data_IF_621819115496
#
_entry.id   IF_621819115496
#
_cell.length_a   1.000
_cell.length_b   1.000
_cell.length_c   1.000
_cell.angle_alpha   90.00
_cell.angle_beta   90.00
_cell.angle_gamma   90.00
#
_symmetry.space_group_name_H-M   'P 1'
#
loop_
_entity.id
_entity.type
_entity.pdbx_description
1 polymer ?
#
# COMPACT_ATOMS: atom_id res chain seq x y z
N UNK A 1 -10.94 26.89 -1.24
CA UNK A 1 -11.71 26.10 -0.26
C UNK A 1 -11.26 25.61 0.75
N UNK A 2 -11.49 26.26 2.05
CA UNK A 2 -11.23 25.89 2.99
C UNK A 2 -11.34 23.74 3.31
N UNK A 3 -10.14 23.04 3.03
CA UNK A 3 -10.37 21.81 3.15
C UNK A 3 -11.07 21.45 4.22
N UNK A 4 -11.99 20.74 4.10
CA UNK A 4 -13.27 19.81 5.07
C UNK A 4 -12.99 18.53 4.61
N UNK A 5 -12.14 17.53 6.02
CA UNK A 5 -12.39 16.28 5.86
C UNK A 5 -13.37 15.76 6.26
N UNK A 6 -14.09 14.83 6.07
CA UNK A 6 -15.20 13.73 5.82
C UNK A 6 -14.70 12.56 6.32
N UNK A 7 -15.00 12.29 7.98
CA UNK A 7 -14.04 11.30 8.29
C UNK A 7 -15.23 9.63 8.26
N UNK A 8 -14.69 8.61 7.55
CA UNK A 8 -14.76 7.10 7.08
C UNK A 8 -14.75 6.93 8.52
N UNK A 9 -15.72 6.30 9.56
CA UNK A 9 -15.31 5.57 10.50
C UNK A 9 -15.28 4.03 10.07
N UNK A 10 -15.65 3.35 9.00
CA UNK A 10 -15.57 1.79 8.83
C UNK A 10 -13.79 1.65 8.67
N UNK A 11 -13.37 2.85 7.97
CA UNK A 11 -11.79 2.94 7.52
C UNK A 11 -10.48 2.82 9.04
N UNK A 12 -11.64 3.94 10.09
CA UNK A 12 -11.10 3.80 11.39
C UNK A 12 -11.03 3.06 12.04
N UNK A 13 -12.11 2.19 11.48
CA UNK A 13 -12.43 0.75 12.62
C UNK A 13 -11.07 -0.17 12.35
N UNK A 14 -11.42 -0.42 10.63
CA UNK A 14 -10.87 -1.56 10.10
C UNK A 14 -8.65 -1.23 10.44
N UNK A 15 -8.57 -0.28 9.91
CA UNK A 15 -7.04 0.21 10.26
C UNK A 15 -7.09 -0.05 11.89
N UNK A 16 -7.51 0.53 13.21
CA UNK A 16 -7.31 0.14 14.13
C UNK A 16 -7.30 -1.57 14.65
N UNK A 17 -7.99 -2.34 14.02
CA UNK A 17 -8.45 -3.63 14.41
C UNK A 17 -7.04 -4.13 13.73
N UNK A 18 -6.68 -3.82 12.67
CA UNK A 18 -5.39 -4.38 12.03
C UNK A 18 -4.33 -3.77 13.04
N UNK A 19 -4.10 -3.00 13.66
CA UNK A 19 -2.77 -2.11 13.97
C UNK A 19 -2.67 -3.38 15.13
N UNK A 20 -3.90 -3.08 16.03
CA UNK A 20 -4.23 -3.76 17.31
C UNK A 20 -3.76 -5.53 16.81
N UNK A 21 -4.15 -5.45 15.83
CA UNK A 21 -3.71 -7.33 15.16
C UNK A 21 -2.10 -7.81 15.29
N UNK A 22 -1.62 -6.12 14.77
CA UNK A 22 -0.31 -6.14 13.95
C UNK A 22 0.44 -6.26 15.35
N UNK A 23 -0.02 -5.89 16.59
CA UNK A 23 0.85 -6.15 17.68
C UNK A 23 1.24 -7.06 18.38
N UNK A 24 -0.42 -8.00 18.21
CA UNK A 24 -0.31 -9.31 18.65
C UNK A 24 0.83 -10.26 17.56
N UNK A 25 0.62 -9.86 16.54
CA UNK A 25 1.53 -10.57 15.57
C UNK A 25 3.21 -10.52 15.97
N UNK A 26 3.66 -8.69 15.93
CA UNK A 26 4.79 -8.69 16.55
C UNK A 26 5.32 -10.14 17.90
N UNK A 27 4.27 -9.73 18.67
CA UNK A 27 4.63 -10.74 19.66
C UNK A 27 4.95 -12.69 19.72
N UNK A 28 3.93 -12.69 18.16
CA UNK A 28 4.01 -14.21 18.07
C UNK A 28 5.79 -14.26 17.49
N UNK A 29 5.67 -13.10 16.38
CA UNK A 29 6.73 -13.16 15.10
C UNK A 29 8.04 -13.41 16.18
N UNK A 30 8.99 -12.80 17.45
CA UNK A 30 9.38 -12.72 18.16
C UNK A 30 9.57 -13.92 18.54
N UNK A 31 8.61 -14.42 19.45
CA UNK A 31 8.81 -15.17 20.57
C UNK A 31 7.99 -16.64 20.39
N UNK A 32 7.43 -17.00 19.33
CA UNK A 32 6.67 -17.86 19.40
C UNK A 32 6.86 -18.78 18.01
N UNK A 33 6.95 -17.76 16.95
CA UNK A 33 6.83 -18.45 15.60
C UNK A 33 8.45 -19.78 15.04
N UNK A 34 8.13 -20.23 14.60
CA UNK A 34 8.67 -21.43 14.36
C UNK A 34 9.30 -20.70 12.64
N UNK A 35 10.91 -21.29 12.42
CA UNK A 35 11.28 -20.78 11.34
C UNK A 35 10.57 -20.55 9.68
N UNK A 36 9.93 -21.97 9.72
CA UNK A 36 8.79 -22.12 8.31
C UNK A 36 7.97 -20.86 8.51
N UNK A 37 7.43 -20.96 9.36
CA UNK A 37 6.16 -19.39 9.37
C UNK A 37 7.12 -18.32 8.82
N UNK A 38 7.93 -17.61 10.05
CA UNK A 38 8.88 -16.43 9.89
C UNK A 38 9.86 -16.82 8.43
N UNK A 39 9.97 -18.06 7.35
CA UNK A 39 10.47 -17.89 6.15
C UNK A 39 9.06 -17.42 5.26
N UNK A 40 7.82 -18.03 5.90
CA UNK A 40 7.00 -17.86 4.67
C UNK A 40 6.21 -16.52 4.65
N UNK A 41 6.06 -15.67 5.72
CA UNK A 41 5.93 -14.00 6.59
C UNK A 41 6.85 -13.50 4.87
N UNK A 42 8.01 -13.51 5.49
CA UNK A 42 9.33 -12.64 4.68
C UNK A 42 9.07 -13.02 3.20
N UNK A 43 8.71 -14.32 2.83
CA UNK A 43 8.48 -14.27 0.92
C UNK A 43 7.12 -13.48 1.19
N UNK A 44 6.12 -13.98 1.58
CA UNK A 44 4.71 -13.04 1.41
C UNK A 44 5.01 -11.74 1.40
N UNK A 45 5.86 -11.09 2.21
CA UNK A 45 5.79 -9.62 2.79
C UNK A 45 6.86 -9.25 1.37
N UNK A 46 7.93 -9.91 1.00
CA UNK A 46 8.63 -9.35 -0.08
C UNK A 46 8.00 -9.44 -1.57
N UNK A 47 6.82 -10.52 -1.41
CA UNK A 47 6.09 -10.88 -2.68
C UNK A 47 5.37 -9.24 -3.23
N UNK A 48 4.55 -8.92 -1.83
CA UNK A 48 3.66 -8.17 -1.79
C UNK A 48 4.25 -6.51 -1.74
N UNK A 49 5.88 -6.51 -1.46
CA UNK A 49 6.51 -5.56 -1.68
C UNK A 49 7.43 -5.08 -3.17
N UNK A 50 6.49 -6.34 -4.09
CA UNK A 50 7.35 -6.54 -5.12
C UNK A 50 5.83 -6.18 -6.10
N UNK A 51 4.97 -6.24 -5.70
CA UNK A 51 3.75 -6.08 -6.33
C UNK A 51 3.54 -4.41 -6.66
N UNK A 52 3.89 -3.82 -5.23
CA UNK A 52 3.59 -2.79 -5.11
C UNK A 52 4.89 -2.09 -6.35
N UNK A 53 6.00 -1.77 -5.64
CA UNK A 53 7.37 -1.34 -6.02
C UNK A 53 7.59 -1.29 -7.81
N UNK A 54 7.64 -2.67 -8.01
CA UNK A 54 7.86 -2.84 -9.46
C UNK A 54 6.84 -3.09 -10.17
N UNK A 55 5.94 -3.75 -9.54
CA UNK A 55 3.98 -3.51 -10.19
C UNK A 55 3.59 -2.18 -10.23
N UNK A 56 2.95 -2.05 -9.40
CA UNK A 56 1.98 -0.70 -8.72
C UNK A 56 2.42 0.72 -9.30
N UNK A 57 3.87 0.88 -8.90
CA UNK A 57 4.30 2.05 -8.84
C UNK A 57 5.07 1.95 -10.67
N UNK A 58 5.79 0.99 -10.57
CA UNK A 58 7.37 1.55 -11.99
C UNK A 58 6.26 1.29 -13.70
N UNK A 59 5.94 -0.03 -13.08
CA UNK A 59 5.38 -0.63 -13.99
C UNK A 59 4.07 0.00 -14.61
N UNK A 60 3.19 -0.09 -13.97
CA UNK A 60 1.29 0.24 -14.15
C UNK A 60 1.19 1.86 -14.05
N UNK A 61 1.94 2.42 -12.61
CA UNK A 61 1.75 4.34 -12.96
C UNK A 61 2.63 4.88 -13.90
N UNK A 62 4.18 4.01 -13.73
CA UNK A 62 5.48 5.44 -14.73
C UNK A 62 5.62 4.65 -15.78
N UNK A 63 5.02 3.61 -15.88
CA UNK A 63 5.42 2.60 -17.39
C UNK A 63 6.77 3.16 -17.64
N UNK A 64 8.15 2.65 -16.59
CA UNK A 64 9.26 2.78 -17.14
C UNK A 64 9.88 1.67 -17.55
N UNK A 65 8.76 0.37 -17.92
CA UNK A 65 9.90 -1.17 -19.02
C UNK A 65 8.02 -1.63 -18.88
N UNK A 66 8.35 -2.31 -19.86
CA UNK A 66 7.50 -3.10 -21.00
C UNK A 66 7.67 -4.64 -20.11
N UNK A 67 6.10 -5.43 -20.00
CA UNK A 67 6.84 -6.37 -19.22
C UNK A 67 5.84 -7.19 -19.99
N UNK A 68 6.41 -8.82 -20.13
CA UNK A 68 5.44 -9.99 -20.99
C UNK A 68 4.13 -10.34 -20.31
N UNK A 69 3.42 -10.92 -20.57
CA UNK A 69 2.24 -11.51 -19.63
C UNK A 69 2.62 -11.93 -18.31
N UNK A 70 3.36 -13.14 -19.02
CA UNK A 70 3.79 -14.00 -17.20
C UNK A 70 4.07 -12.97 -16.43
N UNK A 71 5.39 -12.21 -16.23
CA UNK A 71 5.58 -11.30 -15.64
C UNK A 71 4.84 -10.18 -15.10
N UNK A 72 3.68 -10.10 -15.95
CA UNK A 72 2.73 -8.69 -15.88
C UNK A 72 1.57 -9.48 -14.91
N UNK A 73 1.29 -11.04 -14.80
CA UNK A 73 0.20 -11.67 -14.30
C UNK A 73 0.96 -11.80 -13.21
N UNK A 74 2.00 -12.42 -12.77
CA UNK A 74 2.94 -12.73 -11.23
C UNK A 74 2.72 -11.31 -10.59
N UNK A 75 2.84 -10.21 -11.14
CA UNK A 75 2.98 -8.58 -10.63
C UNK A 75 1.59 -8.39 -9.79
N UNK A 76 1.00 -8.63 -10.67
CA UNK A 76 -0.68 -8.31 -10.55
C UNK A 76 -1.22 -9.47 -9.31
N UNK A 77 -0.92 -10.96 -8.88
CA UNK A 77 -0.79 -11.45 -7.81
C UNK A 77 -0.09 -11.13 -6.98
N UNK A 78 1.57 -9.98 -7.20
CA UNK A 78 1.91 -9.80 -6.13
C UNK A 78 1.51 -8.94 -5.59
N UNK A 79 0.82 -7.92 -6.46
CA UNK A 79 0.25 -6.46 -6.22
C UNK A 79 -1.44 -6.70 -4.84
N UNK A 80 -1.80 -7.87 -5.42
CA UNK A 80 -3.38 -8.40 -4.68
C UNK A 80 -2.49 -9.21 -3.27
N UNK A 81 -2.01 -9.74 -2.97
CA UNK A 81 -1.31 -9.81 -1.80
C UNK A 81 -0.82 -8.73 -0.61
N UNK A 82 -0.45 -7.59 -1.31
CA UNK A 82 0.01 -6.05 -0.73
C UNK A 82 -1.34 -5.45 -0.09
N UNK A 83 -2.43 -5.62 -0.43
CA UNK A 83 -3.87 -5.02 -0.40
C UNK A 83 -3.66 -3.17 0.17
N UNK A 84 -3.21 -2.60 -1.41
CA UNK A 84 -3.24 -1.87 -1.04
C UNK A 84 -4.22 -0.82 -2.38
N UNK A 85 -4.93 -1.34 -2.12
CA UNK A 85 -6.58 -0.84 -3.75
C UNK A 85 -5.53 -1.72 -4.52
N UNK A 86 -6.85 -2.19 -5.62
CA UNK A 86 -6.49 -2.37 -6.98
C UNK A 86 -5.62 -1.93 -7.71
N UNK A 87 -4.87 -2.08 -8.87
CA UNK A 87 -4.11 -1.32 -9.31
C UNK A 87 -4.62 -0.63 -10.57
N UNK A 88 -5.42 -0.05 -10.95
CA UNK A 88 -6.21 0.94 -11.55
C UNK A 88 -6.26 1.97 -10.80
N UNK A 89 -6.74 1.90 -9.32
CA UNK A 89 -6.83 2.96 -8.44
C UNK A 89 -6.07 3.56 -7.92
N UNK A 90 -4.67 2.29 -7.51
CA UNK A 90 -3.59 3.35 -7.08
C UNK A 90 -2.45 3.78 -7.91
N UNK A 91 -2.55 3.62 -9.41
CA UNK A 91 -1.93 3.73 -10.34
C UNK A 91 -2.47 5.04 -10.66
N UNK A 92 -4.11 5.67 -10.65
CA UNK A 92 -5.03 6.76 -10.69
C UNK A 92 -4.05 7.73 -9.58
N UNK A 93 -3.99 7.52 -8.46
CA UNK A 93 -3.74 8.16 -7.22
C UNK A 93 -2.18 8.43 -7.05
N UNK A 94 -1.55 7.50 -7.54
CA UNK A 94 -0.11 8.26 -7.60
C UNK A 94 0.47 8.80 -8.97
N UNK A 95 -0.87 8.89 -9.97
CA UNK A 95 -0.33 9.88 -10.78
C UNK A 95 -0.90 11.17 -10.56
N UNK A 96 -1.76 11.16 -9.45
CA UNK A 96 -2.63 12.35 -9.38
C UNK A 96 -1.83 13.15 -8.46
N UNK A 97 -1.39 12.13 -6.88
CA UNK A 97 0.32 12.62 -6.51
C UNK A 97 1.09 13.50 -7.03
N UNK A 98 1.98 12.81 -7.91
CA UNK A 98 3.15 13.29 -9.25
C UNK A 98 2.31 14.40 -9.66
N UNK A 99 1.51 14.52 -10.24
CA UNK A 99 0.83 15.32 -11.20
C UNK A 99 0.54 17.07 -10.57
N UNK A 100 0.18 17.13 -9.27
CA UNK A 100 -0.54 17.76 -8.53
C UNK A 100 -0.05 17.74 -6.95
N UNK A 101 1.53 17.42 -6.85
CA UNK A 101 1.91 17.50 -5.47
C UNK A 101 1.63 18.74 -4.49
N UNK A 102 1.28 18.32 -3.07
CA UNK A 102 1.07 19.26 -2.11
C UNK A 102 -0.07 20.58 -2.44
N UNK A 103 -0.72 20.29 -3.82
CA UNK A 103 -2.01 20.92 -3.80
C UNK A 103 -3.44 20.49 -3.43
N UNK A 104 -4.41 20.69 -2.99
CA UNK A 104 -5.93 19.99 -2.96
C UNK A 104 -6.10 18.96 -3.74
N UNK A 105 -5.64 18.83 -4.57
CA UNK A 105 -5.83 17.70 -5.88
C UNK A 105 -4.98 16.49 -5.39
N UNK A 106 -3.76 16.70 -4.87
CA UNK A 106 -2.83 15.36 -4.21
C UNK A 106 -3.52 14.52 -3.20
N UNK A 107 -3.90 12.87 -3.87
CA UNK A 107 -4.34 12.77 -2.38
C UNK A 107 -3.68 12.30 -1.01
N UNK A 108 -2.59 12.61 -0.98
CA UNK A 108 -1.53 12.57 0.01
C UNK A 108 -0.67 13.71 0.22
N UNK A 109 -1.43 15.02 -0.14
CA UNK A 109 -1.26 16.08 0.35
C UNK A 109 0.01 16.55 1.56
N UNK A 110 1.00 16.60 1.49
CA UNK A 110 2.05 16.80 2.78
C UNK A 110 1.58 17.99 3.48
N UNK A 111 0.89 19.38 3.19
CA UNK A 111 1.11 20.18 3.71
C UNK A 111 -0.31 20.20 4.59
N UNK A 112 -1.05 19.49 4.22
CA UNK A 112 -2.07 19.03 5.58
C UNK A 112 -1.65 18.19 6.43
N UNK A 113 -0.15 17.67 7.04
CA UNK A 113 0.92 17.71 8.33
C UNK A 113 0.76 15.74 7.98
N UNK A 114 1.34 15.50 9.14
CA UNK A 114 2.12 14.06 8.71
C UNK A 114 1.34 13.17 8.79
N UNK A 115 0.67 12.88 9.43
CA UNK A 115 -0.50 12.15 9.69
C UNK A 115 -1.81 11.91 8.80
N UNK A 116 -1.84 13.26 8.17
CA UNK A 116 -2.80 13.07 6.56
C UNK A 116 -1.81 12.26 5.72
N UNK A 117 -0.79 12.72 5.39
CA UNK A 117 0.18 12.10 3.88
C UNK A 117 0.52 10.83 4.36
N UNK A 118 -0.01 10.57 6.03
CA UNK A 118 0.99 8.95 6.43
C UNK A 118 -0.52 7.56 5.75
N UNK A 119 -1.76 8.17 7.14
CA UNK A 119 -2.60 7.03 7.34
C UNK A 119 -4.43 8.40 7.41
N UNK A 120 -3.89 9.51 7.18
CA UNK A 120 -5.09 10.08 7.74
C UNK A 120 -6.24 10.25 6.64
#
# INVERSE_FOLDING_TARGET
IKFKTQIVWRNVALFSALHVASLVGVYQFIFLAKWPTLFWYCTCWLMGVMGITAGAHRLWSHRSYKARWPARLFLMFCNSMAFQNDVIEWSRDHRCHHKWIDTDADPHNTTRGMFFAHMG
#
